data_IF_340063556353
#
_entry.id   IF_340063556353
#
_cell.length_a   1.000
_cell.length_b   1.000
_cell.length_c   1.000
_cell.angle_alpha   90.00
_cell.angle_beta   90.00
_cell.angle_gamma   90.00
#
_symmetry.space_group_name_H-M   'P 1'
#
loop_
_entity.id
_entity.type
_entity.pdbx_description
1 polymer ?
#
# COMPACT_ATOMS: atom_id res chain seq x y z
N UNK A 1 4.87 -10.28 -20.02
CA UNK A 1 3.13 -10.78 -20.08
C UNK A 1 2.13 -9.92 -19.77
N UNK A 2 1.91 -9.03 -20.58
CA UNK A 2 0.64 -7.91 -20.20
C UNK A 2 -0.30 -8.10 -19.70
N UNK A 3 -0.85 -9.92 -20.15
CA UNK A 3 -2.27 -10.24 -19.45
C UNK A 3 -1.78 -10.12 -18.14
N UNK A 4 -1.17 -10.88 -17.97
CA UNK A 4 -1.32 -11.46 -16.40
C UNK A 4 -1.01 -10.03 -14.90
N UNK A 5 -0.37 -9.13 -15.67
CA UNK A 5 -0.48 -7.74 -14.39
C UNK A 5 -1.54 -7.24 -14.55
N UNK A 6 -2.02 -7.11 -15.65
CA UNK A 6 -3.66 -7.05 -15.99
C UNK A 6 -4.71 -7.06 -15.24
N UNK A 7 -4.77 -8.18 -15.32
CA UNK A 7 -5.57 -9.39 -14.49
C UNK A 7 -5.70 -9.47 -12.71
N UNK A 8 -4.28 -9.55 -12.79
CA UNK A 8 -3.64 -8.82 -11.19
C UNK A 8 -4.51 -7.53 -10.83
N UNK A 9 -3.99 -6.39 -11.23
CA UNK A 9 -5.00 -5.25 -11.06
C UNK A 9 -6.33 -5.22 -11.38
N UNK A 10 -6.77 -5.92 -12.22
CA UNK A 10 -8.48 -6.27 -12.40
C UNK A 10 -8.59 -6.74 -11.26
N UNK A 11 -8.40 -7.70 -10.59
CA UNK A 11 -8.70 -8.20 -9.18
C UNK A 11 -8.12 -7.87 -8.49
N UNK A 12 -7.70 -6.82 -8.13
CA UNK A 12 -7.42 -5.87 -7.38
C UNK A 12 -8.33 -4.69 -7.09
N UNK A 13 -8.55 -4.32 -8.14
CA UNK A 13 -9.42 -2.81 -8.37
C UNK A 13 -10.91 -3.62 -7.75
N UNK A 14 -11.37 -4.42 -8.24
CA UNK A 14 -12.58 -5.48 -8.42
C UNK A 14 -12.42 -5.77 -6.58
N UNK A 15 -11.89 -6.26 -6.06
CA UNK A 15 -11.57 -6.13 -4.71
C UNK A 15 -12.27 -4.87 -3.69
N UNK A 16 -11.12 -3.92 -4.10
CA UNK A 16 -11.10 -2.93 -3.84
C UNK A 16 -12.52 -1.67 -3.62
N UNK A 17 -12.91 -1.64 -4.88
CA UNK A 17 -14.65 -1.29 -5.31
C UNK A 17 -15.62 -2.31 -4.01
N UNK A 18 -15.35 -3.42 -4.07
CA UNK A 18 -16.19 -4.32 -2.93
C UNK A 18 -16.44 -4.04 -1.77
N UNK A 19 -14.63 -4.20 -1.42
CA UNK A 19 -14.55 -3.36 -0.12
C UNK A 19 -15.33 -1.94 0.62
N UNK A 20 -15.03 -1.17 -0.57
CA UNK A 20 -15.56 0.59 -0.34
C UNK A 20 -16.97 0.61 -0.35
N UNK A 21 -17.87 -0.20 -1.55
CA UNK A 21 -19.10 -0.40 -1.03
C UNK A 21 -19.75 -0.63 0.09
N UNK A 22 -18.85 -1.85 0.74
CA UNK A 22 -19.25 -2.09 2.19
C UNK A 22 -18.73 -1.36 3.16
N UNK A 23 -18.00 -0.26 3.35
CA UNK A 23 -17.75 0.78 3.70
C UNK A 23 -18.69 1.70 3.87
N UNK A 24 -18.76 1.70 2.97
CA UNK A 24 -20.15 3.47 2.46
C UNK A 24 -21.18 2.55 2.85
N UNK A 25 -21.34 1.79 2.59
CA UNK A 25 -22.82 0.74 3.08
C UNK A 25 -22.81 0.78 4.81
N UNK A 26 -21.64 0.49 5.62
CA UNK A 26 -21.73 1.20 6.66
C UNK A 26 -22.15 2.45 7.37
N UNK A 27 -21.68 3.38 6.67
CA UNK A 27 -21.20 4.68 7.05
C UNK A 27 -22.27 5.29 6.72
N UNK A 28 -23.67 5.07 5.98
CA UNK A 28 -24.33 5.74 5.78
C UNK A 28 -25.62 5.81 6.55
N UNK A 29 -25.64 5.14 7.63
CA UNK A 29 -26.32 5.66 8.52
C UNK A 29 -25.87 6.66 9.72
N UNK A 30 -25.19 7.06 9.16
CA UNK A 30 -24.32 7.89 10.31
C UNK A 30 -23.76 9.25 9.63
N UNK A 31 -24.57 10.01 8.40
CA UNK A 31 -24.04 10.99 7.54
C UNK A 31 -25.13 12.16 7.78
N UNK A 32 -25.17 13.02 7.77
CA UNK A 32 -25.81 14.50 8.02
C UNK A 32 -26.91 14.22 6.99
N UNK A 33 -28.18 15.15 7.97
CA UNK A 33 -29.19 15.16 7.33
C UNK A 33 -29.11 15.36 5.66
N UNK A 34 -28.14 16.13 5.71
CA UNK A 34 -27.69 17.21 4.36
C UNK A 34 -26.42 16.45 3.95
N UNK A 35 -26.13 15.72 3.11
CA UNK A 35 -24.74 15.21 2.70
C UNK A 35 -24.85 15.42 1.44
N UNK A 36 -23.24 15.49 0.60
CA UNK A 36 -22.67 14.88 -0.49
C UNK A 36 -21.97 14.26 -0.37
N UNK A 37 -21.13 14.15 -1.91
CA UNK A 37 -20.00 13.34 -1.69
C UNK A 37 -18.77 13.67 -0.73
N UNK A 38 -18.79 14.92 -0.75
CA UNK A 38 -17.63 14.97 0.29
C UNK A 38 -17.49 14.66 1.42
N UNK A 39 -18.95 14.70 2.64
CA UNK A 39 -19.37 14.19 3.35
C UNK A 39 -19.18 12.66 3.50
N UNK A 40 -19.16 11.83 2.84
CA UNK A 40 -18.88 10.42 2.55
C UNK A 40 -17.69 10.30 2.64
N UNK A 41 -16.58 11.10 1.77
CA UNK A 41 -15.38 10.72 1.48
C UNK A 41 -14.84 11.23 2.84
N UNK A 42 -15.20 12.72 3.68
CA UNK A 42 -14.74 12.67 4.80
C UNK A 42 -15.38 12.23 5.79
N UNK A 43 -16.37 10.85 5.70
CA UNK A 43 -16.27 9.51 7.06
C UNK A 43 -15.66 8.86 6.57
N UNK A 44 -15.56 8.47 5.27
CA UNK A 44 -14.81 6.94 5.35
C UNK A 44 -13.04 7.74 5.68
N UNK A 45 -12.29 8.46 5.28
CA UNK A 45 -11.07 9.35 6.05
C UNK A 45 -11.41 9.03 7.46
N UNK A 46 -12.38 9.50 8.04
CA UNK A 46 -12.26 9.35 10.16
C UNK A 46 -12.33 7.91 10.00
N UNK A 47 -13.31 7.01 9.28
CA UNK A 47 -13.42 5.60 10.14
C UNK A 47 -12.50 4.22 9.49
N UNK A 48 -12.43 4.96 8.22
CA UNK A 48 -11.55 3.99 7.88
C UNK A 48 -10.57 4.69 7.06
N UNK A 49 -9.47 5.57 8.06
CA UNK A 49 -8.07 6.06 7.26
C UNK A 49 -6.90 5.51 6.94
N UNK A 50 -7.16 4.03 7.05
CA UNK A 50 -5.66 2.95 6.82
C UNK A 50 -6.28 2.58 5.46
N UNK A 51 -7.57 1.96 5.23
CA UNK A 51 -7.76 1.54 3.95
C UNK A 51 -8.00 2.57 3.20
N UNK A 52 -8.53 4.08 3.50
CA UNK A 52 -8.27 5.13 2.91
C UNK A 52 -6.37 5.07 1.97
N UNK A 53 -5.51 5.46 3.07
CA UNK A 53 -3.89 5.49 2.71
C UNK A 53 -3.99 4.55 1.61
N UNK A 54 -4.05 3.40 2.14
CA UNK A 54 -3.54 1.97 0.98
C UNK A 54 -4.40 1.75 -0.18
N UNK A 55 -5.66 2.87 -0.33
CA UNK A 55 -5.60 2.92 -1.66
C UNK A 55 -5.49 4.27 -2.40
N UNK A 56 -4.66 5.41 -1.84
CA UNK A 56 -3.84 6.31 -2.44
C UNK A 56 -2.68 5.77 -2.69
N UNK A 57 -2.17 5.14 -2.20
CA UNK A 57 -0.74 4.46 -2.06
C UNK A 57 -0.57 3.27 -3.61
N UNK A 58 -1.62 2.37 -3.74
CA UNK A 58 -2.31 1.55 -4.80
C UNK A 58 -2.49 2.49 -5.95
N UNK A 59 -2.90 3.69 -6.31
CA UNK A 59 -3.98 4.65 -6.64
C UNK A 59 -2.27 5.30 -7.50
N UNK A 60 -1.46 5.81 -6.44
CA UNK A 60 0.05 6.34 -6.67
C UNK A 60 1.15 5.33 -8.11
N UNK A 61 0.90 3.82 -7.01
CA UNK A 61 1.83 2.94 -7.81
C UNK A 61 1.38 2.49 -8.98
N UNK A 62 0.28 2.32 -9.33
CA UNK A 62 -0.57 2.02 -10.61
C UNK A 62 -0.29 2.92 -11.65
N UNK A 63 -0.47 4.34 -11.23
CA UNK A 63 -0.29 5.69 -12.05
C UNK A 63 1.46 5.77 -12.14
N UNK A 64 2.33 5.41 -11.02
CA UNK A 64 3.96 5.45 -11.50
C UNK A 64 3.89 4.28 -12.86
N UNK A 65 3.40 3.52 -12.61
CA UNK A 65 3.62 2.05 -13.63
C UNK A 65 3.03 2.73 -14.83
N UNK A 66 2.10 3.37 -15.24
CA UNK A 66 1.38 3.39 -16.31
C UNK A 66 2.13 4.49 -17.16
N UNK A 67 2.90 5.73 -16.31
CA UNK A 67 3.77 6.88 -16.55
C UNK A 67 5.01 6.20 -17.24
N UNK A 68 5.55 5.38 -16.09
CA UNK A 68 6.66 4.19 -17.23
C UNK A 68 6.57 3.89 -18.43
N UNK A 69 5.34 2.85 -18.82
CA UNK A 69 5.42 2.09 -19.81
C UNK A 69 5.05 3.43 -21.11
N UNK A 70 4.57 4.70 -20.98
CA UNK A 70 4.21 6.02 -21.64
C UNK A 70 5.41 6.21 -22.17
N UNK A 71 6.23 6.60 -21.05
CA UNK A 71 7.74 7.08 -21.61
C UNK A 71 8.44 6.46 -22.31
N UNK A 72 7.96 4.84 -22.46
CA UNK A 72 9.07 3.71 -23.24
C UNK A 72 8.02 3.84 -24.93
N UNK A 73 6.74 4.93 -25.02
CA UNK A 73 6.04 4.53 -26.00
C UNK A 73 4.89 3.11 -25.65
N UNK A 74 5.11 2.76 -24.62
CA UNK A 74 3.74 2.11 -24.93
C UNK A 74 2.73 2.44 -24.35
N UNK A 75 1.32 2.04 -24.69
CA UNK A 75 0.23 2.48 -24.38
C UNK A 75 -0.12 2.03 -22.79
N UNK A 76 -0.71 2.93 -21.49
CA UNK A 76 -1.17 2.93 -20.25
C UNK A 76 -2.02 1.60 -20.34
N UNK A 77 -1.61 0.75 -19.26
CA UNK A 77 -2.11 -0.57 -18.62
C UNK A 77 -3.23 -0.57 -17.97
N UNK A 78 -2.99 0.34 -17.19
CA UNK A 78 -4.44 0.31 -15.64
C UNK A 78 -5.32 1.27 -15.60
N UNK A 79 -4.48 2.65 -16.16
CA UNK A 79 -5.91 4.07 -16.54
C UNK A 79 -6.54 4.45 -15.33
N UNK A 80 -5.74 3.63 -14.06
CA UNK A 80 -6.34 4.09 -12.47
C UNK A 80 -6.93 5.71 -12.15
N UNK A 81 -8.44 5.57 -12.37
CA UNK A 81 -8.90 6.67 -11.70
C UNK A 81 -8.31 7.15 -10.21
N UNK A 82 -8.36 8.61 -9.67
CA UNK A 82 -8.27 8.66 -8.78
C UNK A 82 -9.03 8.52 -7.66
N UNK A 83 -8.95 8.49 -6.41
CA UNK A 83 -9.78 7.71 -5.05
C UNK A 83 -11.09 8.12 -4.99
N UNK A 84 -11.27 9.49 -4.87
CA UNK A 84 -12.57 10.38 -4.58
C UNK A 84 -13.37 9.98 -5.85
N UNK A 85 -12.64 9.66 -6.95
CA UNK A 85 -13.53 9.36 -8.66
C UNK A 85 -13.78 7.96 -8.02
N UNK A 86 -13.29 7.18 -7.67
CA UNK A 86 -13.20 5.67 -7.55
C UNK A 86 -14.44 5.52 -6.27
N UNK A 87 -14.66 6.30 -5.51
CA UNK A 87 -15.44 6.15 -4.27
C UNK A 87 -16.75 7.05 -5.20
N UNK A 88 -16.48 7.58 -5.96
CA UNK A 88 -17.87 8.72 -6.68
C UNK A 88 -18.64 7.75 -7.92
N UNK A 89 -18.00 6.16 -8.07
CA UNK A 89 -18.63 5.81 -9.27
C UNK A 89 -19.25 4.72 -8.53
N UNK A 90 -18.46 4.02 -7.18
CA UNK A 90 -19.68 2.82 -6.32
C UNK A 90 -20.66 2.65 -6.68
N UNK A 91 -21.63 1.69 -6.86
CA UNK A 91 -23.11 1.45 -6.84
C UNK A 91 -24.02 1.76 -5.67
N UNK A 92 -22.98 2.02 -4.31
CA UNK A 92 -23.81 1.70 -3.05
C UNK A 92 -23.54 3.72 -2.91
N UNK A 93 -22.40 4.32 -3.76
CA UNK A 93 -22.43 5.60 -3.41
C UNK A 93 -23.20 6.70 -4.32
N UNK A 94 -23.46 6.03 -5.68
CA UNK A 94 -24.93 6.11 -6.27
C UNK A 94 -26.04 5.79 -6.09
N UNK A 95 -26.25 5.26 -5.34
CA UNK A 95 -27.49 4.99 -4.60
C UNK A 95 -27.97 5.46 -3.62
N UNK A 96 -27.26 5.85 -2.47
CA UNK A 96 -27.20 6.88 -1.12
C UNK A 96 -27.21 8.40 -1.69
N UNK A 97 -26.28 9.03 -3.03
CA UNK A 97 -26.62 9.99 -3.24
C UNK A 97 -27.93 10.24 -4.32
N UNK A 98 -28.70 9.51 -4.91
CA UNK A 98 -29.50 9.41 -5.88
C UNK A 98 -30.54 10.55 -4.96
N UNK A 99 -31.74 11.14 -6.10
CA UNK A 99 -32.76 12.25 -5.15
C UNK A 99 -33.66 11.51 -4.41
N UNK A 100 -34.21 10.23 -5.36
CA UNK A 100 -35.06 9.35 -3.91
C UNK A 100 -34.27 8.54 -2.28
N UNK A 101 -33.50 8.19 -2.30
CA UNK A 101 -32.66 7.65 -1.38
C UNK A 101 -32.38 8.94 -0.19
N UNK A 102 -32.03 10.54 -0.84
CA UNK A 102 -31.87 11.57 -0.10
C UNK A 102 -33.15 12.63 0.48
N UNK A 103 -33.91 11.81 -0.34
CA UNK A 103 -35.86 12.53 0.30
C UNK A 103 -36.33 11.39 1.27
N UNK A 104 -36.24 10.31 1.29
CA UNK A 104 -35.90 8.86 2.22
C UNK A 104 -35.96 9.02 3.51
N UNK A 105 -34.39 9.24 3.29
CA UNK A 105 -33.13 9.28 4.69
C UNK A 105 -33.85 10.76 5.47
N UNK A 106 -34.07 11.80 4.55
CA UNK A 106 -34.73 12.98 5.40
C UNK A 106 -35.92 12.88 6.25
N UNK A 107 -37.01 12.11 5.13
CA UNK A 107 -38.42 12.21 5.95
C UNK A 107 -37.96 10.94 6.91
N UNK A 108 -37.23 9.99 7.41
CA UNK A 108 -37.22 8.84 8.23
C UNK A 108 -35.59 9.69 9.19
N UNK A 109 -35.06 10.97 9.10
CA UNK A 109 -34.14 11.41 9.75
C UNK A 109 -34.38 10.93 10.82
N UNK A 110 -33.48 10.58 12.10
CA UNK A 110 -33.38 10.45 13.43
C UNK A 110 -31.86 10.97 13.89
N UNK A 111 -31.45 12.17 14.76
CA UNK A 111 -30.73 12.57 15.48
C UNK A 111 -29.82 11.50 16.16
N UNK A 112 -31.11 10.90 16.88
CA UNK A 112 -30.68 9.86 18.07
C UNK A 112 -30.11 8.58 17.21
N UNK A 113 -31.14 8.30 16.39
CA UNK A 113 -30.33 7.24 15.75
C UNK A 113 -29.18 6.99 15.27
N UNK A 114 -28.87 8.34 14.73
CA UNK A 114 -27.37 8.77 13.71
C UNK A 114 -26.65 8.38 14.71
N UNK A 115 -26.77 9.09 16.16
CA UNK A 115 -25.69 9.01 17.16
C UNK A 115 -25.36 7.74 17.73
N UNK A 116 -26.74 6.84 17.94
CA UNK A 116 -26.47 5.82 18.32
C UNK A 116 -25.49 4.37 17.02
N UNK A 117 -25.54 5.16 15.15
CA UNK A 117 -25.27 4.04 15.01
C UNK A 117 -24.22 4.58 14.57
N UNK A 118 -23.51 6.05 14.80
CA UNK A 118 -22.08 6.63 14.87
C UNK A 118 -21.51 6.04 16.70
N UNK A 119 -22.08 6.07 17.44
CA UNK A 119 -21.28 4.71 18.42
C UNK A 119 -21.15 3.58 18.28
N UNK A 120 -22.12 2.58 17.78
CA UNK A 120 -21.90 1.32 17.16
C UNK A 120 -20.25 1.48 16.20
N UNK A 121 -20.45 2.29 15.32
CA UNK A 121 -19.21 2.28 14.38
C UNK A 121 -18.09 2.59 15.12
N UNK A 122 -17.97 3.62 15.69
CA UNK A 122 -16.79 3.93 16.65
C UNK A 122 -16.22 2.65 17.54
N UNK A 123 -17.40 1.97 18.20
CA UNK A 123 -17.09 0.43 18.98
C UNK A 123 -16.79 -0.15 17.68
N UNK A 124 -16.57 -0.30 16.35
CA UNK A 124 -16.19 -1.28 16.04
C UNK A 124 -14.94 -0.91 14.67
N UNK A 125 -14.66 0.83 15.00
CA UNK A 125 -13.50 0.98 14.30
C UNK A 125 -12.62 1.41 14.74
N UNK A 126 -12.51 2.21 15.87
CA UNK A 126 -11.97 2.98 16.68
C UNK A 126 -10.63 1.79 17.63
N UNK A 127 -11.11 1.12 17.65
CA UNK A 127 -10.30 -0.50 18.27
C UNK A 127 -9.21 -1.12 17.30
N UNK A 128 -9.80 -0.64 16.30
CA UNK A 128 -9.02 -1.37 15.10
C UNK A 128 -7.58 -0.34 14.34
N UNK A 129 -8.35 1.15 14.32
CA UNK A 129 -7.35 1.91 13.99
C UNK A 129 -6.14 2.00 15.03
N UNK A 130 -6.93 1.94 16.43
CA UNK A 130 -5.54 2.78 17.39
C UNK A 130 -4.61 1.60 17.41
N UNK A 131 -4.88 -0.04 17.10
CA UNK A 131 -3.99 -1.01 16.92
C UNK A 131 -3.38 -1.13 15.99
N UNK A 132 -3.49 -0.40 14.51
CA UNK A 132 -2.62 0.32 13.83
C UNK A 132 -1.43 1.20 14.19
N UNK A 133 -1.92 2.21 14.97
CA UNK A 133 -1.24 3.30 15.56
C UNK A 133 -0.56 2.85 16.16
N UNK A 134 -0.82 2.10 16.81
CA UNK A 134 0.41 1.49 18.56
C UNK A 134 1.23 1.03 17.62
N UNK A 135 0.75 0.34 16.46
CA UNK A 135 2.35 -0.31 15.60
C UNK A 135 2.76 0.77 14.86
N UNK A 136 2.32 1.18 14.47
CA UNK A 136 3.22 2.42 13.84
C UNK A 136 3.95 3.10 14.75
N UNK A 137 3.14 3.89 15.96
CA UNK A 137 4.13 4.42 16.66
C UNK A 137 5.23 3.77 17.47
N UNK A 138 4.88 2.36 17.80
CA UNK A 138 5.98 1.37 18.42
C UNK A 138 7.24 0.99 17.03
N UNK A 139 6.82 1.22 16.16
CA UNK A 139 7.69 0.84 14.67
C UNK A 139 8.68 2.49 14.28
N UNK A 140 8.08 3.85 15.07
CA UNK A 140 8.49 5.06 14.58
C UNK A 140 9.72 4.88 15.91
N UNK A 141 8.81 4.69 17.51
CA UNK A 141 10.07 4.40 18.42
C UNK A 141 11.65 3.95 18.51
N UNK A 142 11.17 2.59 17.33
CA UNK A 142 12.77 2.06 17.40
C UNK A 142 13.36 2.41 15.59
N UNK A 143 13.08 3.27 15.09
CA UNK A 143 13.97 4.20 14.40
C UNK A 143 14.52 5.47 14.63
N UNK A 144 15.86 5.49 14.22
CA UNK A 144 16.61 7.06 14.74
C UNK A 144 15.74 8.23 13.84
N UNK A 145 16.07 9.36 14.73
CA UNK A 145 15.34 10.64 14.91
C UNK A 145 15.80 11.26 13.84
N UNK A 146 17.60 11.20 13.54
CA UNK A 146 18.40 11.49 12.78
C UNK A 146 18.05 11.16 11.33
N UNK A 147 17.96 11.73 10.25
CA UNK A 147 18.02 11.27 8.76
C UNK A 147 19.48 11.32 8.59
N UNK A 148 21.05 10.89 8.36
CA UNK A 148 21.54 10.80 7.64
C UNK A 148 21.82 11.08 6.25
N UNK A 149 22.89 12.10 6.42
CA UNK A 149 23.28 12.57 4.90
C UNK A 149 23.50 11.75 3.31
N UNK A 150 23.72 10.10 4.06
CA UNK A 150 24.29 9.39 3.34
C UNK A 150 23.03 8.39 2.80
N UNK A 151 21.75 7.95 3.45
CA UNK A 151 21.18 7.25 2.62
C UNK A 151 21.09 6.98 1.30
N UNK A 152 21.00 8.31 0.64
CA UNK A 152 21.17 8.17 -1.16
C UNK A 152 22.67 7.66 -1.57
N UNK A 153 23.44 7.82 -1.38
CA UNK A 153 25.22 7.02 -1.33
C UNK A 153 24.28 5.37 -0.52
N UNK A 154 23.59 4.91 0.34
CA UNK A 154 23.55 3.50 0.49
C UNK A 154 22.53 3.38 -0.64
N UNK A 155 21.62 3.28 -1.07
CA UNK A 155 20.51 3.14 -1.71
C UNK A 155 21.09 2.67 -3.34
N UNK A 156 21.93 3.92 -3.93
CA UNK A 156 22.92 3.91 -4.99
C UNK A 156 23.91 2.87 -5.00
N UNK A 157 24.90 1.87 -3.74
CA UNK A 157 25.64 1.09 -3.47
C UNK A 157 24.93 -0.27 -3.41
N UNK A 158 23.60 -0.14 -2.93
CA UNK A 158 22.92 -1.16 -3.06
C UNK A 158 22.54 -1.48 -4.78
N UNK A 159 22.18 -0.60 -5.62
CA UNK A 159 21.98 -0.91 -7.06
C UNK A 159 23.00 -1.26 -8.08
N UNK A 160 24.20 -1.24 -7.21
CA UNK A 160 25.79 -1.36 -8.40
C UNK A 160 26.11 -2.52 -8.20
N UNK A 161 26.26 -2.71 -9.70
CA UNK A 161 26.48 -4.35 -10.46
C UNK A 161 26.95 -5.17 -9.74
N UNK A 162 28.19 -5.02 -8.83
CA UNK A 162 28.93 -5.84 -7.75
C UNK A 162 28.29 -5.84 -6.48
N UNK A 163 27.46 -5.30 -5.75
CA UNK A 163 27.37 -5.25 -4.75
C UNK A 163 27.12 -6.68 -4.46
N UNK A 164 28.02 -8.07 -3.67
CA UNK A 164 27.34 -8.62 -3.28
C UNK A 164 26.00 -8.87 -1.85
N UNK A 165 25.40 -10.31 -2.65
CA UNK A 165 23.80 -10.22 -1.40
C UNK A 165 24.90 -9.96 -0.35
N UNK A 166 26.03 -10.57 0.15
CA UNK A 166 25.97 -10.33 1.36
C UNK A 166 26.05 -8.42 2.00
N UNK A 167 26.44 -7.49 1.16
CA UNK A 167 26.56 -6.37 1.35
C UNK A 167 25.44 -5.89 0.87
N UNK A 168 23.98 -5.90 0.37
CA UNK A 168 22.83 -5.68 0.02
C UNK A 168 22.03 -6.22 1.22
N UNK A 169 22.05 -7.07 2.34
CA UNK A 169 21.83 -7.13 3.57
C UNK A 169 22.20 -6.53 4.25
N UNK A 170 23.56 -5.85 4.77
CA UNK A 170 24.09 -4.72 5.87
C UNK A 170 23.20 -3.83 5.49
N UNK A 171 23.31 -2.95 3.71
CA UNK A 171 22.82 -2.09 2.91
C UNK A 171 21.13 -2.12 4.29
N UNK A 172 20.35 -2.61 3.58
CA UNK A 172 18.55 -3.89 3.90
C UNK A 172 18.76 -2.74 5.62
N UNK A 173 19.67 -3.16 6.19
CA UNK A 173 19.67 -3.51 7.83
C UNK A 173 19.44 -2.27 8.12
N UNK A 174 21.10 -1.34 7.64
CA UNK A 174 20.95 0.15 8.21
C UNK A 174 20.09 0.64 7.47
N UNK A 175 19.34 0.66 6.54
CA UNK A 175 18.36 1.32 6.00
C UNK A 175 17.07 1.61 7.09
N UNK A 176 17.07 -0.08 7.48
CA UNK A 176 15.66 -0.11 8.37
C UNK A 176 15.72 0.16 9.75
N UNK A 177 16.58 1.36 10.03
CA UNK A 177 17.33 2.07 11.33
C UNK A 177 16.63 3.71 11.11
N UNK A 178 15.80 3.72 10.07
CA UNK A 178 15.37 5.24 9.77
C UNK A 178 13.73 5.13 8.92
N UNK A 179 13.34 6.32 8.84
CA UNK A 179 12.33 6.35 8.39
C UNK A 179 12.15 7.86 7.73
N UNK A 180 12.01 7.42 5.95
CA UNK A 180 11.27 8.68 5.53
C UNK A 180 10.92 8.51 4.18
N UNK A 181 10.27 9.02 3.42
CA UNK A 181 9.82 9.17 2.31
C UNK A 181 10.73 8.25 1.00
N UNK A 182 11.66 8.67 1.42
CA UNK A 182 12.92 8.25 -0.13
C UNK A 182 12.55 6.51 0.47
N UNK A 183 12.91 6.44 1.78
CA UNK A 183 13.34 4.83 2.29
C UNK A 183 12.14 4.07 2.13
N UNK A 184 10.89 4.48 2.07
CA UNK A 184 10.06 3.89 1.87
C UNK A 184 9.72 3.83 0.23
N UNK A 185 9.84 4.24 -0.49
CA UNK A 185 10.21 4.42 -1.67
C UNK A 185 10.82 3.50 -2.26
N UNK A 186 12.35 3.69 -1.59
CA UNK A 186 13.22 2.42 -1.94
C UNK A 186 12.86 1.00 -1.55
N UNK A 187 12.44 1.07 -0.42
CA UNK A 187 11.66 -0.99 0.01
C UNK A 187 10.39 -0.79 -1.02
N UNK A 188 9.35 -0.27 -1.20
CA UNK A 188 8.63 -0.22 -2.40
C UNK A 188 8.92 -0.99 -3.57
N UNK A 189 9.93 -0.30 -4.02
CA UNK A 189 10.74 -0.93 -5.39
C UNK A 189 11.24 -1.74 -4.89
N UNK A 190 11.98 -2.13 -3.79
CA UNK A 190 12.29 -3.38 -4.03
C UNK A 190 11.91 -4.53 -3.71
N UNK A 191 10.57 -4.42 -2.91
CA UNK A 191 9.86 -5.74 -2.40
C UNK A 191 9.03 -5.89 -3.87
N UNK A 192 8.73 -4.84 -4.69
CA UNK A 192 8.59 -5.35 -6.29
C UNK A 192 9.51 -5.76 -7.19
N UNK A 193 10.77 -5.72 -7.00
CA UNK A 193 11.78 -5.97 -8.22
C UNK A 193 12.37 -6.52 -8.07
N UNK A 194 13.44 -6.52 -6.69
CA UNK A 194 14.30 -7.41 -6.11
C UNK A 194 14.02 -9.21 -7.06
N UNK A 195 15.32 -9.61 -6.87
CA UNK A 195 15.25 -10.75 -7.73
C UNK A 195 15.36 -11.82 -6.13
N UNK A 196 16.25 -11.35 -5.05
CA UNK A 196 16.39 -12.66 -4.34
C UNK A 196 15.30 -12.37 -3.22
N UNK A 197 14.99 -13.80 -2.51
CA UNK A 197 13.78 -13.47 -1.88
C UNK A 197 13.86 -13.06 -0.27
N UNK A 198 15.04 -13.37 0.14
CA UNK A 198 15.67 -12.15 1.51
C UNK A 198 15.35 -11.07 1.57
N UNK A 199 15.74 -10.68 0.22
CA UNK A 199 15.73 -9.37 0.53
C UNK A 199 14.59 -8.28 -0.17
N UNK A 200 13.65 -8.87 -0.89
CA UNK A 200 12.23 -9.08 -1.01
C UNK A 200 11.87 -8.80 -0.10
N UNK A 201 11.82 -10.27 1.04
CA UNK A 201 10.77 -10.30 2.40
C UNK A 201 11.43 -9.18 3.59
N UNK A 202 12.79 -8.55 3.45
CA UNK A 202 13.34 -7.77 4.61
C UNK A 202 12.36 -6.31 4.11
N UNK A 203 11.99 -5.83 2.63
CA UNK A 203 11.19 -4.95 2.24
C UNK A 203 9.85 -4.91 2.37
N UNK A 204 9.39 -6.49 2.02
CA UNK A 204 8.29 -6.22 2.38
C UNK A 204 7.48 -6.48 3.79
N UNK A 205 8.68 -6.79 4.73
CA UNK A 205 8.70 -6.82 6.61
C UNK A 205 8.56 -4.97 6.72
N UNK A 206 9.22 -4.55 6.11
CA UNK A 206 9.72 -2.76 6.74
C UNK A 206 8.47 -2.37 6.47
N UNK A 207 8.13 -2.41 5.00
CA UNK A 207 6.75 -1.83 4.77
C UNK A 207 5.52 -2.09 5.74
N UNK A 208 5.43 -3.35 5.84
CA UNK A 208 4.19 -3.62 6.83
C UNK A 208 4.43 -3.28 8.09
N UNK A 209 5.52 -3.21 9.05
CA UNK A 209 5.50 -2.36 10.11
C UNK A 209 4.86 -1.14 10.38
N UNK A 210 5.35 -0.35 8.85
CA UNK A 210 4.56 1.24 9.13
C UNK A 210 2.99 1.24 8.13
N UNK A 211 2.75 0.07 7.75
CA UNK A 211 1.20 -0.29 7.49
C UNK A 211 1.17 0.21 6.33
N UNK A 212 2.60 0.38 5.15
CA UNK A 212 2.40 0.78 3.62
C UNK A 212 1.89 -0.73 3.25
N UNK A 213 1.36 0.07 1.61
CA UNK A 213 1.00 -1.19 0.54
C UNK A 213 2.12 -1.67 0.03
N UNK A 214 2.07 -3.07 0.26
CA UNK A 214 3.26 -3.97 0.14
C UNK A 214 2.81 -5.30 -0.46
N UNK A 215 3.27 -6.09 -1.91
CA UNK A 215 3.01 -6.86 -1.89
C UNK A 215 4.40 -7.63 -2.20
N UNK A 216 4.08 -9.07 -1.56
CA UNK A 216 5.57 -10.24 -2.26
C UNK A 216 5.17 -10.94 -2.85
N UNK A 217 5.48 -11.12 -4.04
CA UNK A 217 5.32 -11.90 -4.96
C UNK A 217 6.34 -12.90 -5.21
N UNK A 218 5.70 -14.20 -5.40
CA UNK A 218 6.35 -15.45 -5.18
C UNK A 218 7.14 -15.60 -6.65
N UNK A 219 8.58 -16.03 -6.30
CA UNK A 219 9.89 -15.98 -7.31
C UNK A 219 9.33 -17.05 -8.18
N UNK A 220 7.96 -17.54 -8.58
CA UNK A 220 8.11 -18.26 -9.77
C UNK A 220 7.77 -17.54 -11.01
N UNK A 221 7.25 -15.95 -9.90
CA UNK A 221 6.36 -14.96 -10.90
C UNK A 221 7.45 -14.19 -11.04
N UNK A 222 8.69 -14.26 -10.65
CA UNK A 222 9.55 -12.88 -10.73
C UNK A 222 10.14 -12.84 -12.33
N UNK A 223 10.52 -12.03 -13.14
CA UNK A 223 10.65 -11.66 -14.59
C UNK A 223 12.10 -11.67 -14.45
N UNK A 224 13.14 -12.75 -15.38
CA UNK A 224 14.25 -12.47 -15.43
C UNK A 224 14.12 -12.42 -16.97
N UNK A 225 14.58 -11.20 -17.07
CA UNK A 225 14.61 -9.87 -18.70
C UNK A 225 15.79 -10.69 -19.45
N UNK A 226 16.96 -11.69 -18.58
CA UNK A 226 17.74 -12.29 -19.43
C UNK A 226 17.78 -13.23 -20.24
N UNK A 227 18.25 -13.52 -21.61
CA UNK A 227 18.16 -14.64 -22.14
C UNK A 227 19.47 -15.38 -22.21
N UNK A 228 20.46 -14.94 -21.85
CA UNK A 228 21.48 -15.47 -21.83
C UNK A 228 21.52 -16.72 -20.54
N UNK A 229 21.78 -18.10 -20.85
CA UNK A 229 21.98 -19.42 -19.98
C UNK A 229 22.48 -19.44 -19.02
N UNK A 230 23.80 -19.01 -18.92
CA UNK A 230 24.59 -18.82 -17.26
C UNK A 230 24.01 -17.85 -16.99
N UNK A 231 23.63 -16.69 -17.26
CA UNK A 231 23.05 -15.50 -16.77
C UNK A 231 21.82 -15.94 -15.60
N UNK A 232 20.99 -16.72 -16.28
CA UNK A 232 19.72 -17.03 -15.94
C UNK A 232 20.07 -17.86 -14.72
N UNK A 233 20.90 -18.82 -14.78
CA UNK A 233 21.23 -20.06 -13.66
C UNK A 233 22.13 -19.28 -12.88
N UNK A 234 22.93 -18.17 -12.38
CA UNK A 234 23.75 -17.04 -12.06
C UNK A 234 22.56 -16.39 -11.20
N UNK A 235 21.26 -15.90 -11.29
CA UNK A 235 20.52 -15.12 -11.29
C UNK A 235 19.58 -16.41 -10.11
N UNK A 236 18.98 -17.45 -11.04
CA UNK A 236 18.57 -18.05 -10.21
C UNK A 236 19.06 -19.00 -8.81
N UNK A 237 20.45 -19.42 -8.60
CA UNK A 237 21.25 -19.45 -7.36
C UNK A 237 21.45 -17.97 -6.60
N UNK A 238 21.42 -16.73 -7.15
CA UNK A 238 21.13 -15.53 -6.04
C UNK A 238 19.71 -15.41 -5.42
N UNK A 239 18.97 -15.77 -6.27
CA UNK A 239 17.72 -15.65 -5.76
C UNK A 239 17.18 -16.38 -4.06
N UNK A 240 18.33 -17.81 -3.94
CA UNK A 240 18.08 -18.57 -3.14
C UNK A 240 19.65 -18.21 -1.87
N UNK A 241 20.31 -17.78 -2.13
CA UNK A 241 21.37 -16.44 -1.17
C UNK A 241 20.21 -16.34 -0.02
N UNK A 242 21.38 -16.45 0.85
CA UNK A 242 20.80 -16.30 2.38
C UNK A 242 21.89 -15.52 2.57
N UNK A 243 21.93 -14.71 3.99
CA UNK A 243 22.93 -14.13 4.40
C UNK A 243 22.52 -14.04 5.76
N UNK A 244 22.64 -14.30 6.86
CA UNK A 244 22.45 -13.33 8.20
C UNK A 244 23.31 -13.04 8.95
N UNK A 245 22.86 -11.95 10.00
CA UNK A 245 23.78 -11.15 10.60
C UNK A 245 23.86 -12.00 11.39
N UNK A 246 25.21 -11.91 11.60
CA UNK A 246 26.05 -13.02 13.00
C UNK A 246 26.17 -11.64 13.96
N UNK A 247 25.12 -11.57 14.79
CA UNK A 247 25.26 -10.57 16.13
C UNK A 247 26.26 -11.48 16.94
N UNK A 248 27.52 -10.99 17.00
CA UNK A 248 28.40 -11.37 18.07
C UNK A 248 27.47 -10.29 19.18
N UNK A 249 26.69 -10.92 19.92
CA UNK A 249 26.00 -10.45 21.49
C UNK A 249 27.31 -10.13 22.49
N UNK A 250 28.18 -8.79 22.05
CA UNK A 250 29.22 -8.41 23.50
C UNK A 250 27.83 -8.41 24.60
N UNK A 251 27.84 -9.35 25.73
CA UNK A 251 27.56 -9.28 26.73
C UNK A 251 28.28 -8.72 27.68
#
# INVERSE_FOLDING_TARGET
MAGFTKHKYAKDLTQTKNSFNTYVKKISPILPIEFDLNCIIKTLKKYYPYEWRLLEEKYKEYTRADRKLIRVGKKARYKTVTPEKLISILPQTKAILSKDYKANYRNSFSEVQRTQNEEKIKKERLPKIQRIDDRIAKAKSRVQQMEPIYFEKMMGLYDRKGTTQKDRVYIMHELTKYYSPEIVQFFSRKAHSEYNFQLRLMAFSYLQQFYHYTELRSQKHMELRTTNKKKRKEMREYAKQKFNLNYSCTS
#
